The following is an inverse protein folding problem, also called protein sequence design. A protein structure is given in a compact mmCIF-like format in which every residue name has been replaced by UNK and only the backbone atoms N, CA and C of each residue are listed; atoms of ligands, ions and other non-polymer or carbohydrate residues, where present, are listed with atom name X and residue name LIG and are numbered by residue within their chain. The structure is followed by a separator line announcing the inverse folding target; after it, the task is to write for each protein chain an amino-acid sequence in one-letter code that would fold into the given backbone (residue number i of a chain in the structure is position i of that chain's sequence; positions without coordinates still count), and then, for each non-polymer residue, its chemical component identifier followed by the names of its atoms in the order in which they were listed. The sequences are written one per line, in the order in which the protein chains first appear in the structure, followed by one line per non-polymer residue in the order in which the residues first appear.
data_IF_070258629206
#
_entry.id   IF_070258629206
#
_cell.length_a   1.000
_cell.length_b   1.000
_cell.length_c   1.000
_cell.angle_alpha   90.00
_cell.angle_beta   90.00
_cell.angle_gamma   90.00
#
_symmetry.space_group_name_H-M   'P 1'
#
loop_
_entity.id
_entity.type
_entity.pdbx_description
1 polymer ?
#
# COMPACT_ATOMS: atom_id res chain seq x y z
N UNK A 1 34.52 25.53 8.48
CA UNK A 1 34.22 25.73 6.75
C UNK A 1 33.25 24.62 6.20
N UNK A 2 31.60 25.33 6.62
CA UNK A 2 30.60 24.45 6.56
C UNK A 2 30.07 24.18 4.96
N UNK A 3 29.93 23.19 4.00
CA UNK A 3 29.46 23.15 2.91
C UNK A 3 28.17 22.39 3.07
N UNK A 4 27.03 22.85 3.59
CA UNK A 4 25.97 22.13 3.87
C UNK A 4 24.96 22.65 2.29
N UNK A 5 24.92 22.84 1.08
CA UNK A 5 24.33 23.41 -0.51
C UNK A 5 23.02 22.62 -0.26
N UNK A 6 21.82 23.30 0.64
CA UNK A 6 20.77 23.32 0.64
C UNK A 6 19.98 23.62 -0.43
N UNK A 7 20.11 22.87 -1.81
CA UNK A 7 19.59 23.24 -2.88
C UNK A 7 17.72 22.69 -3.09
N UNK A 8 17.07 23.87 -2.14
CA UNK A 8 15.64 24.20 -2.17
C UNK A 8 15.44 24.76 -3.76
N UNK A 9 15.28 23.57 -4.43
CA UNK A 9 14.84 24.00 -5.92
C UNK A 9 13.11 24.36 -5.16
N UNK A 10 13.02 25.84 -5.12
CA UNK A 10 11.64 26.63 -4.89
C UNK A 10 11.05 26.21 -6.74
N UNK A 11 10.06 25.37 -6.31
CA UNK A 11 9.46 25.50 -7.68
C UNK A 11 8.87 26.94 -8.19
N UNK A 12 9.44 27.58 -9.06
CA UNK A 12 9.06 28.45 -9.51
C UNK A 12 7.81 28.57 -10.26
N UNK A 13 6.53 28.11 -9.03
CA UNK A 13 4.73 28.22 -10.38
C UNK A 13 4.64 29.76 -10.75
N UNK A 14 5.29 30.02 -11.41
CA UNK A 14 5.47 31.67 -12.41
C UNK A 14 5.10 31.01 -14.10
N UNK A 15 4.13 29.85 -14.08
CA UNK A 15 3.46 29.65 -15.15
C UNK A 15 2.13 30.40 -14.89
N UNK A 16 2.12 31.91 -15.33
CA UNK A 16 1.30 32.61 -15.89
C UNK A 16 0.12 31.98 -16.58
N UNK A 17 -0.41 30.99 -16.34
CA UNK A 17 -1.11 29.81 -17.07
C UNK A 17 -2.23 30.74 -17.66
N UNK A 18 -2.22 30.78 -18.80
CA UNK A 18 -2.71 31.65 -20.18
C UNK A 18 -4.22 30.40 -20.01
N UNK A 19 -5.00 31.41 -19.79
CA UNK A 19 -6.76 30.80 -20.35
C UNK A 19 -6.84 30.80 -21.64
N UNK A 20 -7.12 29.59 -22.33
CA UNK A 20 -7.34 29.68 -23.68
C UNK A 20 -9.06 28.87 -23.59
N UNK A 21 -9.46 29.82 -24.81
CA UNK A 21 -10.08 29.15 -25.43
C UNK A 21 -10.17 27.70 -26.00
N UNK A 22 -10.73 26.69 -26.06
CA UNK A 22 -10.34 25.57 -27.12
C UNK A 22 -11.53 24.49 -27.03
N UNK A 23 -11.81 24.22 -28.45
CA UNK A 23 -13.06 23.72 -29.32
C UNK A 23 -13.61 22.25 -28.09
N UNK A 24 -14.39 21.89 -27.58
CA UNK A 24 -14.89 20.71 -26.89
C UNK A 24 -14.28 19.49 -27.59
N UNK A 25 -15.01 19.54 -28.71
CA UNK A 25 -14.14 18.35 -29.86
C UNK A 25 -12.96 17.95 -29.54
N UNK A 26 -11.97 18.87 -29.49
CA UNK A 26 -10.76 18.49 -29.63
C UNK A 26 -9.94 17.97 -27.92
N UNK A 27 -10.70 18.39 -27.06
CA UNK A 27 -10.12 17.68 -25.66
C UNK A 27 -10.60 16.00 -26.03
N UNK A 28 -9.64 15.41 -25.31
CA UNK A 28 -9.67 13.76 -25.08
C UNK A 28 -9.87 13.36 -23.85
N UNK A 29 -10.33 11.84 -23.62
CA UNK A 29 -9.97 11.38 -22.39
C UNK A 29 -8.75 10.64 -22.16
N UNK A 30 -7.90 10.39 -21.64
CA UNK A 30 -7.44 9.11 -21.11
C UNK A 30 -8.40 7.88 -20.45
N UNK A 31 -7.75 6.94 -20.93
CA UNK A 31 -8.70 5.99 -20.48
C UNK A 31 -8.04 5.82 -19.13
N UNK A 32 -6.63 5.08 -18.58
CA UNK A 32 -6.63 5.34 -17.55
C UNK A 32 -6.86 6.73 -16.52
N UNK A 33 -7.33 7.55 -17.07
CA UNK A 33 -7.72 8.91 -15.88
C UNK A 33 -9.04 8.98 -16.20
N UNK A 34 -10.44 8.13 -16.46
CA UNK A 34 -11.45 7.78 -16.59
C UNK A 34 -12.11 6.77 -15.42
N UNK A 35 -11.03 5.94 -15.35
CA UNK A 35 -11.43 4.76 -14.28
C UNK A 35 -11.40 5.23 -12.99
N UNK A 36 -10.72 6.37 -12.73
CA UNK A 36 -9.58 6.88 -11.52
C UNK A 36 -11.04 7.35 -10.71
N UNK A 37 -12.12 7.69 -11.05
CA UNK A 37 -13.31 8.53 -9.86
C UNK A 37 -14.29 8.61 -10.88
N UNK A 38 -15.02 7.39 -10.74
CA UNK A 38 -16.92 7.31 -10.90
C UNK A 38 -17.28 8.62 -11.10
N UNK A 39 -17.57 9.08 -12.16
CA UNK A 39 -18.33 10.44 -12.01
C UNK A 39 -20.07 10.07 -12.20
N UNK A 40 -20.37 10.51 -10.65
CA UNK A 40 -21.79 11.08 -10.48
C UNK A 40 -22.75 11.46 -11.97
N UNK A 41 -23.44 11.20 -12.53
CA UNK A 41 -24.39 11.36 -13.77
C UNK A 41 -25.23 12.37 -12.97
N UNK A 42 -25.46 12.34 -12.04
CA UNK A 42 -26.56 13.56 -11.38
C UNK A 42 -25.50 14.73 -11.44
N UNK A 43 -25.05 14.45 -10.68
CA UNK A 43 -23.73 16.15 -10.62
C UNK A 43 -23.91 16.58 -11.98
N UNK A 44 -23.38 15.70 -12.83
CA UNK A 44 -22.78 16.13 -14.41
C UNK A 44 -24.10 17.16 -14.90
N UNK A 45 -25.26 16.61 -14.71
CA UNK A 45 -26.37 17.00 -15.39
C UNK A 45 -26.51 18.34 -14.39
N UNK A 46 -26.65 18.13 -13.39
CA UNK A 46 -26.77 19.74 -12.37
C UNK A 46 -25.67 20.84 -13.11
N UNK A 47 -24.49 20.70 -13.12
CA UNK A 47 -23.39 21.40 -13.62
C UNK A 47 -24.05 21.81 -15.39
N UNK A 48 -24.42 21.16 -15.72
CA UNK A 48 -24.58 21.09 -17.35
C UNK A 48 -25.52 22.10 -17.36
N UNK A 49 -27.01 21.92 -16.38
CA UNK A 49 -27.75 22.70 -16.69
C UNK A 49 -27.72 24.27 -16.13
N UNK A 50 -26.47 24.52 -15.16
CA UNK A 50 -26.17 25.59 -14.72
C UNK A 50 -25.11 26.20 -16.14
N UNK A 51 -24.11 25.33 -16.63
CA UNK A 51 -23.60 25.94 -17.72
C UNK A 51 -24.51 26.36 -18.89
N UNK A 52 -26.03 25.95 -19.21
CA UNK A 52 -26.70 26.21 -20.04
C UNK A 52 -27.09 27.85 -19.97
N UNK A 53 -28.06 27.64 -18.47
CA UNK A 53 -28.01 29.09 -17.41
C UNK A 53 -26.80 30.70 -17.76
N UNK A 54 -25.82 30.25 -17.46
CA UNK A 54 -25.06 31.13 -16.80
C UNK A 54 -23.77 31.18 -17.81
N UNK A 55 -23.33 29.62 -18.56
CA UNK A 55 -21.86 29.46 -19.73
C UNK A 55 -20.98 29.02 -18.59
N UNK A 56 -20.05 28.58 -19.27
CA UNK A 56 -18.69 28.16 -18.82
C UNK A 56 -18.29 29.27 -17.69
N UNK A 57 -18.13 28.77 -16.28
CA UNK A 57 -17.39 29.62 -15.74
C UNK A 57 -15.76 29.74 -15.51
N UNK A 58 -15.43 30.53 -16.37
CA UNK A 58 -14.06 31.01 -16.31
C UNK A 58 -12.86 31.11 -15.47
N UNK A 59 -13.53 31.00 -14.23
CA UNK A 59 -12.37 30.75 -12.89
C UNK A 59 -12.11 29.39 -13.20
N UNK A 60 -12.71 28.21 -13.02
CA UNK A 60 -12.58 27.00 -13.06
C UNK A 60 -11.80 26.33 -14.37
N UNK A 61 -11.10 26.52 -15.18
CA UNK A 61 -10.95 26.46 -16.35
C UNK A 61 -11.03 24.53 -16.26
N UNK A 62 -10.92 23.77 -17.44
CA UNK A 62 -10.03 22.60 -17.59
C UNK A 62 -8.97 22.77 -17.62
N UNK A 63 -7.87 21.73 -17.13
CA UNK A 63 -6.58 21.41 -17.32
C UNK A 63 -6.02 20.30 -18.27
N UNK A 64 -5.44 20.38 -19.03
CA UNK A 64 -5.05 19.77 -20.25
C UNK A 64 -3.71 19.40 -20.45
N UNK A 65 -3.41 18.51 -21.09
CA UNK A 65 -1.89 18.54 -21.67
C UNK A 65 -1.80 19.18 -22.94
N UNK A 66 -0.25 19.23 -23.38
CA UNK A 66 -0.25 20.10 -24.68
C UNK A 66 -0.81 18.92 -26.06
N UNK A 67 -1.02 18.05 -25.55
CA UNK A 67 -2.21 17.28 -26.51
C UNK A 67 -3.17 16.87 -26.36
N UNK A 68 -4.23 18.74 -25.67
CA UNK A 68 -5.47 18.54 -25.27
C UNK A 68 -5.87 17.33 -24.40
N UNK A 69 -5.33 16.37 -23.82
CA UNK A 69 -5.59 15.40 -23.12
C UNK A 69 -6.22 15.94 -21.74
N UNK A 70 -7.43 15.76 -20.87
CA UNK A 70 -7.88 15.99 -20.01
C UNK A 70 -7.00 15.50 -18.81
N UNK A 71 -6.21 16.51 -17.82
CA UNK A 71 -5.89 15.77 -16.36
C UNK A 71 -7.06 16.71 -15.36
N UNK A 72 -7.55 17.62 -15.25
CA UNK A 72 -8.45 17.83 -14.27
C UNK A 72 -9.66 18.95 -14.91
N UNK A 73 -10.78 18.08 -14.15
CA UNK A 73 -12.25 18.82 -14.76
C UNK A 73 -13.02 17.83 -15.85
N UNK A 74 -12.80 16.56 -15.67
CA UNK A 74 -13.39 15.34 -16.64
C UNK A 74 -14.99 15.68 -16.10
N UNK A 75 -15.72 16.62 -15.29
CA UNK A 75 -16.98 16.31 -14.97
C UNK A 75 -17.53 17.39 -15.62
N UNK A 76 -16.36 19.00 -15.96
CA UNK A 76 -17.34 19.75 -16.44
C UNK A 76 -16.91 19.65 -17.69
N UNK A 77 -15.95 19.41 -18.22
CA UNK A 77 -15.87 18.98 -19.44
C UNK A 77 -17.17 18.13 -20.26
N UNK A 78 -17.72 17.34 -19.06
CA UNK A 78 -19.01 15.88 -19.76
C UNK A 78 -20.13 17.32 -19.23
N UNK A 79 -20.52 17.73 -18.75
CA UNK A 79 -21.28 18.84 -18.64
C UNK A 79 -21.53 19.91 -19.48
N UNK A 80 -19.96 20.65 -20.18
CA UNK A 80 -19.68 21.49 -20.90
C UNK A 80 -20.42 20.67 -21.99
N UNK A 81 -20.41 19.84 -22.46
CA UNK A 81 -20.77 18.73 -23.30
C UNK A 81 -22.45 18.55 -23.68
N UNK A 82 -22.59 18.12 -22.79
CA UNK A 82 -24.16 17.88 -22.18
C UNK A 82 -24.67 19.44 -22.36
N UNK A 83 -24.05 20.61 -21.86
CA UNK A 83 -24.83 21.75 -22.47
C UNK A 83 -24.68 22.34 -23.54
N UNK A 84 -24.01 21.40 -24.71
CA UNK A 84 -23.86 21.81 -26.32
C UNK A 84 -22.95 23.12 -26.16
N UNK A 85 -22.00 23.34 -25.13
CA UNK A 85 -20.56 24.28 -25.57
C UNK A 85 -20.44 23.89 -26.78
N UNK A 86 -19.51 24.81 -27.46
CA UNK A 86 -18.74 24.57 -28.83
C UNK A 86 -17.06 24.70 -28.30
N UNK A 87 -16.95 25.89 -27.15
CA UNK A 87 -15.51 26.23 -26.70
C UNK A 87 -15.58 26.19 -25.22
N UNK A 88 -14.51 25.83 -24.57
CA UNK A 88 -14.68 25.64 -22.88
C UNK A 88 -13.21 26.42 -22.73
N UNK A 89 -13.02 26.92 -21.37
CA UNK A 89 -11.79 27.64 -20.99
C UNK A 89 -10.71 27.02 -20.66
N UNK A 90 -9.78 26.34 -21.03
CA UNK A 90 -8.34 25.50 -20.75
C UNK A 90 -7.27 26.19 -20.22
N UNK A 91 -6.14 25.58 -19.33
CA UNK A 91 -5.33 26.30 -18.67
C UNK A 91 -4.37 24.65 -19.28
N UNK A 92 -3.11 25.11 -20.67
CA UNK A 92 -2.62 23.59 -21.16
C UNK A 92 -1.53 23.85 -20.03
N UNK A 93 -1.23 22.57 -19.75
CA UNK A 93 0.21 22.16 -18.46
C UNK A 93 0.73 21.38 -19.04
N UNK A 94 2.37 21.85 -19.31
CA UNK A 94 3.26 20.55 -19.57
C UNK A 94 3.68 19.81 -18.48
N UNK A 95 3.78 18.71 -18.74
CA UNK A 95 4.17 17.43 -18.29
C UNK A 95 5.47 16.90 -18.45
N UNK A 96 6.32 16.37 -18.12
CA UNK A 96 7.58 16.15 -18.64
C UNK A 96 7.47 14.53 -18.40
N UNK A 97 6.69 13.88 -17.99
CA UNK A 97 6.10 12.79 -18.25
C UNK A 97 4.70 12.03 -18.17
N UNK A 98 3.94 10.82 -18.42
CA UNK A 98 3.48 10.41 -18.22
C UNK A 98 2.92 10.30 -16.54
N UNK A 99 3.67 9.62 -15.96
CA UNK A 99 3.66 9.50 -14.55
C UNK A 99 3.75 10.76 -13.80
N UNK A 100 4.58 12.26 -14.20
CA UNK A 100 3.44 13.24 -13.34
C UNK A 100 2.86 13.67 -13.85
N UNK A 101 2.17 13.18 -15.26
CA UNK A 101 0.71 13.85 -14.93
C UNK A 101 -0.67 13.21 -14.44
N UNK A 102 -0.26 11.53 -14.36
CA UNK A 102 -1.21 10.97 -13.09
C UNK A 102 -1.14 11.15 -11.65
N UNK A 103 0.17 11.57 -11.40
CA UNK A 103 0.37 11.93 -9.96
C UNK A 103 -0.18 13.53 -9.45
N UNK A 104 -0.01 14.66 -11.03
CA UNK A 104 -1.19 15.54 -10.62
C UNK A 104 -2.04 15.80 -10.68
N UNK A 105 -2.71 14.27 -11.13
CA UNK A 105 -4.00 14.64 -11.47
C UNK A 105 -4.60 14.36 -10.02
N UNK A 106 -4.18 12.92 -9.71
CA UNK A 106 -4.47 12.34 -8.00
C UNK A 106 -4.36 13.46 -7.19
N UNK A 107 -3.15 14.30 -6.83
CA UNK A 107 -2.85 15.73 -6.30
C UNK A 107 -3.99 16.58 -6.57
N UNK A 108 -4.31 16.75 -7.41
CA UNK A 108 -5.90 17.98 -8.05
C UNK A 108 -7.08 17.16 -7.02
N UNK A 109 -7.13 16.11 -7.59
CA UNK A 109 -8.60 15.23 -7.10
C UNK A 109 -8.50 14.67 -5.32
N UNK A 110 -7.34 14.66 -4.78
CA UNK A 110 -7.32 14.88 -3.33
C UNK A 110 -7.67 16.29 -2.17
N UNK A 111 -7.48 17.10 -3.28
CA UNK A 111 -7.42 18.85 -2.92
C UNK A 111 -8.92 18.99 -2.95
N UNK A 112 -9.74 18.47 -4.10
CA UNK A 112 -11.05 18.98 -4.80
C UNK A 112 -12.10 18.49 -3.73
N UNK A 113 -12.05 16.93 -3.22
CA UNK A 113 -12.89 16.25 -3.00
C UNK A 113 -12.74 15.51 -1.71
N UNK A 114 -13.29 14.92 -1.04
CA UNK A 114 -13.17 13.96 0.40
C UNK A 114 -13.25 12.27 -0.42
N UNK A 115 -11.79 11.47 -0.96
CA UNK A 115 -12.31 10.21 -1.25
C UNK A 115 -12.62 9.57 -0.77
N UNK A 116 -13.44 8.35 -1.25
CA UNK A 116 -13.89 7.07 -0.52
C UNK A 116 -13.14 6.11 -0.25
N UNK A 117 -12.36 5.35 1.39
CA UNK A 117 -11.61 4.40 1.18
C UNK A 117 -10.97 3.59 -0.06
N UNK A 118 -11.63 3.20 -0.86
CA UNK A 118 -11.51 2.44 -2.22
C UNK A 118 -11.00 3.47 -3.37
N UNK A 119 -11.29 4.64 -3.36
CA UNK A 119 -10.21 5.54 -4.38
C UNK A 119 -9.28 5.51 -3.61
N UNK A 120 -8.91 5.93 -2.39
CA UNK A 120 -7.32 5.98 -1.63
C UNK A 120 -6.72 4.72 -1.97
N UNK A 121 -7.60 3.16 -2.01
CA UNK A 121 -6.49 2.43 -2.10
C UNK A 121 -6.39 2.21 -3.50
N UNK A 122 -7.13 2.63 -4.39
CA UNK A 122 -6.99 2.63 -6.35
C UNK A 122 -5.72 3.59 -6.08
N UNK A 123 -5.81 4.99 -5.76
CA UNK A 123 -4.93 6.09 -6.01
C UNK A 123 -3.29 5.59 -5.30
N UNK A 124 -3.46 5.07 -3.99
CA UNK A 124 -2.49 4.10 -3.58
C UNK A 124 -1.39 2.94 -4.66
N UNK A 125 -2.44 2.12 -5.24
CA UNK A 125 -1.97 1.26 -5.91
C UNK A 125 -1.34 1.57 -7.04
N UNK A 126 -2.03 2.90 -7.84
CA UNK A 126 -0.81 3.46 -8.57
C UNK A 126 0.13 3.94 -8.66
N UNK A 127 -0.04 4.84 -7.65
CA UNK A 127 1.48 5.99 -6.75
C UNK A 127 2.71 4.66 -6.47
N UNK A 128 2.09 3.31 -6.20
CA UNK A 128 3.31 2.46 -5.99
C UNK A 128 3.51 2.12 -6.95
N UNK A 129 3.09 1.84 -8.03
CA UNK A 129 2.97 0.94 -9.13
C UNK A 129 4.29 2.19 -10.06
N UNK A 130 3.67 2.96 -9.97
CA UNK A 130 4.56 4.48 -10.83
C UNK A 130 5.51 4.49 -10.05
N UNK A 131 6.10 4.26 -8.68
CA UNK A 131 7.23 4.91 -7.73
C UNK A 131 8.03 3.47 -8.35
N UNK A 132 7.76 2.27 -7.77
CA UNK A 132 8.31 1.16 -8.26
C UNK A 132 9.05 0.93 -9.66
N UNK A 133 8.36 1.48 -10.58
CA UNK A 133 8.75 1.23 -11.79
C UNK A 133 9.73 2.97 -12.37
N UNK A 134 9.92 3.82 -11.19
CA UNK A 134 10.85 4.76 -11.38
C UNK A 134 12.73 4.73 -10.31
N UNK A 135 13.55 3.95 -11.39
CA UNK A 135 14.75 4.02 -11.25
C UNK A 135 15.54 4.87 -9.94
N UNK A 136 14.90 5.93 -10.34
CA UNK A 136 15.31 7.71 -9.32
C UNK A 136 14.92 7.81 -8.39
N UNK A 137 13.52 6.92 -7.87
CA UNK A 137 12.83 7.25 -6.66
C UNK A 137 13.59 6.89 -5.42
N UNK A 138 13.75 8.20 -4.45
CA UNK A 138 14.62 8.48 -3.41
C UNK A 138 13.75 7.97 -2.15
N UNK A 139 14.31 7.75 -1.06
CA UNK A 139 13.62 7.66 0.61
C UNK A 139 12.59 6.70 0.60
N UNK A 140 11.86 6.74 1.58
CA UNK A 140 10.60 5.53 2.25
C UNK A 140 9.30 5.85 1.08
N UNK A 141 9.06 4.52 0.78
CA UNK A 141 8.15 4.71 -0.22
C UNK A 141 6.68 4.98 0.58
N UNK A 142 6.66 4.76 1.63
CA UNK A 142 5.84 4.98 2.27
C UNK A 142 5.33 6.42 2.73
N UNK A 143 6.57 6.80 3.47
CA UNK A 143 6.52 8.52 3.27
C UNK A 143 6.13 9.20 2.24
N UNK A 144 7.23 8.97 1.12
CA UNK A 144 6.70 9.93 -0.57
C UNK A 144 5.10 9.72 -0.66
N UNK A 145 4.60 8.29 -0.93
CA UNK A 145 3.28 7.91 -1.20
C UNK A 145 2.46 8.32 0.09
N UNK A 146 2.56 8.73 0.99
CA UNK A 146 1.88 9.48 2.05
C UNK A 146 1.42 10.72 2.01
N UNK A 147 2.82 11.16 1.78
CA UNK A 147 3.03 12.65 1.17
C UNK A 147 1.84 13.34 0.32
N UNK A 148 1.98 12.09 -0.88
CA UNK A 148 1.40 12.54 -2.43
C UNK A 148 -0.46 12.43 -2.20
N UNK A 149 -0.65 11.24 -0.89
CA UNK A 149 -1.89 11.07 -0.89
C UNK A 149 -2.47 12.01 0.55
N UNK A 150 -2.08 12.32 0.62
CA UNK A 150 -2.32 13.46 2.54
C UNK A 150 -2.37 12.08 3.44
N UNK A 151 -1.63 10.94 3.51
CA UNK A 151 -1.53 10.04 4.79
C UNK A 151 -0.56 9.71 6.02
N UNK A 152 -0.50 9.24 6.67
CA UNK A 152 0.57 9.01 7.64
C UNK A 152 1.47 7.97 6.22
N UNK A 153 2.52 7.84 6.64
CA UNK A 153 3.98 6.57 6.39
C UNK A 153 2.61 5.25 6.69
N UNK A 154 2.27 5.12 8.23
CA UNK A 154 1.58 4.24 9.03
C UNK A 154 0.25 3.33 7.81
N UNK A 155 -0.31 4.52 7.56
CA UNK A 155 -1.74 4.27 6.60
C UNK A 155 -1.43 3.14 5.30
N UNK A 156 -0.20 4.22 4.27
CA UNK A 156 0.13 3.49 3.65
C UNK A 156 0.72 2.54 3.73
N UNK A 157 1.66 2.13 4.58
CA UNK A 157 2.11 0.72 5.13
C UNK A 157 0.86 -0.51 5.54
N UNK A 158 -0.39 0.05 5.56
CA UNK A 158 -1.47 -0.74 6.15
C UNK A 158 -1.81 -1.06 4.51
N UNK A 159 -2.25 -0.31 3.61
CA UNK A 159 -2.52 -0.54 2.14
C UNK A 159 -1.45 -1.32 1.92
N UNK A 160 -0.48 -1.06 1.84
CA UNK A 160 0.64 -2.54 1.03
C UNK A 160 0.34 -3.91 1.56
N UNK A 161 0.23 -3.42 2.81
CA UNK A 161 -0.17 -4.95 3.48
C UNK A 161 -1.06 -5.63 2.80
N UNK A 162 -2.70 -4.81 2.83
CA UNK A 162 -3.45 -5.42 2.13
C UNK A 162 -3.50 -5.95 0.29
N UNK A 163 -2.53 -4.47 -0.34
CA UNK A 163 -2.23 -5.00 -1.51
C UNK A 163 -1.67 -6.63 -1.24
N UNK A 164 -0.80 -7.18 -0.72
CA UNK A 164 0.16 -7.96 -1.00
C UNK A 164 -0.69 -9.37 -0.26
N UNK A 165 -1.50 -9.21 0.31
CA UNK A 165 -2.14 -10.37 1.33
C UNK A 165 -3.32 -10.60 1.02
N UNK A 166 -4.45 -9.42 0.51
CA UNK A 166 -6.21 -10.03 0.53
C UNK A 166 -5.96 -10.74 -0.78
N UNK A 167 -7.13 -11.41 -0.78
CA UNK A 167 -7.55 -11.82 -1.63
C UNK A 167 -8.48 -11.09 -2.94
N UNK A 168 -9.20 -11.78 -4.10
CA UNK A 168 -10.19 -10.65 -4.30
C UNK A 168 -11.10 -9.78 -4.39
N UNK A 169 -11.85 -11.01 -3.42
CA UNK A 169 -12.93 -10.38 -2.62
C UNK A 169 -12.78 -9.06 -1.55
N UNK A 170 -12.00 -9.41 -1.04
CA UNK A 170 -11.75 -8.46 0.01
C UNK A 170 -11.21 -6.87 -0.53
N UNK A 171 -10.38 -7.06 -2.12
CA UNK A 171 -10.15 -6.05 -2.51
C UNK A 171 -11.15 -5.71 -2.92
N UNK A 172 -12.33 -6.03 -3.92
CA UNK A 172 -13.55 -5.80 -4.01
C UNK A 172 -14.50 -4.92 -3.45
N UNK A 173 -14.81 -5.48 -2.23
CA UNK A 173 -15.03 -4.61 -1.02
C UNK A 173 -14.81 -3.83 -0.37
N UNK A 174 -13.17 -3.03 -0.74
CA UNK A 174 -12.54 -2.40 -0.29
C UNK A 174 -12.85 -1.10 -1.56
N UNK A 175 -12.88 -1.86 -2.98
CA UNK A 175 -13.24 -1.01 -3.99
C UNK A 175 -14.64 -0.20 -4.30
N UNK A 176 -15.56 -1.07 -3.68
CA UNK A 176 -16.67 -0.79 -3.64
C UNK A 176 -17.44 0.18 -2.49
N UNK A 177 -16.44 0.59 -1.19
CA UNK A 177 -16.69 1.14 -0.50
C UNK A 177 -17.74 0.65 0.66
N UNK A 178 -17.57 -0.82 0.39
CA UNK A 178 -18.46 -1.67 1.32
C UNK A 178 -17.51 -2.25 2.69
N UNK A 179 -15.99 -1.71 2.70
CA UNK A 179 -15.23 -2.33 3.42
C UNK A 179 -14.19 -1.34 3.53
N UNK A 180 -13.73 -0.96 4.92
CA UNK A 180 -13.15 0.41 5.06
C UNK A 180 -11.50 -0.30 5.03
N UNK A 181 -10.48 0.23 4.89
CA UNK A 181 -8.73 -0.10 4.58
C UNK A 181 -8.52 -0.73 6.50
N UNK A 182 -8.76 0.40 7.28
CA UNK A 182 -8.64 -0.20 8.60
C UNK A 182 -9.31 -1.46 8.74
N UNK A 183 -10.73 -1.80 8.63
CA UNK A 183 -11.18 -2.93 8.96
C UNK A 183 -10.68 -3.73 8.18
N UNK A 184 -10.41 -4.14 6.51
CA UNK A 184 -9.40 -4.96 5.91
C UNK A 184 -8.45 -5.07 6.52
N UNK A 185 -7.50 -4.05 7.10
CA UNK A 185 -6.28 -4.65 7.62
C UNK A 185 -6.56 -5.56 8.89
N UNK A 186 -7.00 -4.77 9.73
CA UNK A 186 -7.67 -6.16 10.54
C UNK A 186 -8.19 -7.36 10.33
N UNK A 187 -8.91 -7.33 9.50
CA UNK A 187 -9.22 -9.31 8.81
C UNK A 187 -8.57 -9.91 8.78
N UNK A 188 -7.23 -9.29 7.34
CA UNK A 188 -5.59 -9.59 7.81
C UNK A 188 -5.13 -10.18 8.70
N UNK A 189 -5.16 -9.20 10.01
CA UNK A 189 -3.91 -9.43 10.96
C UNK A 189 -4.89 -10.77 11.31
N UNK A 190 -5.74 -10.47 11.85
CA UNK A 190 -7.39 -11.69 12.51
C UNK A 190 -6.47 -13.17 11.67
N UNK A 191 -6.88 -13.08 10.49
CA UNK A 191 -6.53 -14.49 9.94
C UNK A 191 -5.20 -15.06 9.59
N UNK A 192 -4.29 -13.91 9.64
CA UNK A 192 -2.67 -14.40 9.92
C UNK A 192 -2.45 -15.07 11.64
N UNK A 193 -3.02 -14.15 12.35
CA UNK A 193 -3.08 -14.85 13.62
C UNK A 193 -3.52 -15.99 14.66
N UNK A 194 -4.98 -16.52 13.52
CA UNK A 194 -5.12 -17.45 13.11
C UNK A 194 -4.75 -18.88 12.46
N UNK A 195 -3.69 -18.56 11.13
CA UNK A 195 -3.08 -19.23 10.91
C UNK A 195 -1.85 -19.96 11.49
N UNK A 196 -1.40 -18.53 12.47
CA UNK A 196 0.01 -19.13 13.53
C UNK A 196 -0.63 -20.09 14.71
N UNK A 197 -2.25 -19.66 15.05
CA UNK A 197 -2.58 -20.30 16.06
C UNK A 197 -2.58 -21.90 15.57
N UNK A 198 -3.21 -21.98 14.48
CA UNK A 198 -3.74 -23.25 13.57
C UNK A 198 -2.24 -23.93 13.47
N UNK A 199 -1.28 -23.16 12.55
CA UNK A 199 0.49 -23.74 12.67
C UNK A 199 0.92 -24.65 14.02
N UNK A 200 0.52 -23.92 15.36
CA UNK A 200 1.04 -24.41 16.56
C UNK A 200 -0.24 -25.89 17.07
N UNK A 201 -1.25 -26.07 16.36
CA UNK A 201 -2.19 -26.53 16.99
C UNK A 201 -1.81 -27.78 16.08
N UNK A 202 -1.83 -27.50 14.72
CA UNK A 202 -1.45 -28.89 13.85
C UNK A 202 0.60 -29.33 14.19
N UNK A 203 0.79 -28.37 14.65
CA UNK A 203 2.15 -29.13 15.28
C UNK A 203 1.98 -29.59 16.43
N UNK A 204 1.00 -29.16 17.20
CA UNK A 204 0.91 -30.36 18.43
C UNK A 204 -0.33 -31.43 18.49
N UNK A 205 -0.71 -31.23 17.38
CA UNK A 205 -1.36 -32.67 16.70
C UNK A 205 -0.60 -33.12 16.39
N UNK A 206 0.04 -33.39 15.07
CA UNK A 206 0.84 -33.87 14.51
C UNK A 206 2.09 -34.60 15.29
N UNK A 207 2.47 -33.87 16.41
CA UNK A 207 3.26 -34.73 17.60
C UNK A 207 2.46 -35.92 18.40
N UNK A 208 1.02 -35.05 18.29
CA UNK A 208 -0.02 -36.35 19.16
C UNK A 208 -0.77 -37.84 18.09
N UNK A 209 -0.44 -37.34 16.67
CA UNK A 209 -0.67 -38.48 15.97
C UNK A 209 0.43 -39.68 15.08
N UNK A 210 1.47 -39.21 15.11
CA UNK A 210 2.34 -40.05 15.16
C UNK A 210 2.59 -40.78 16.35
N UNK A 211 2.19 -42.11 16.89
CA UNK A 211 2.06 -42.57 17.92
C UNK A 211 3.20 -43.75 18.49
N UNK A 212 4.15 -42.55 18.52
CA UNK A 212 5.66 -42.29 19.61
C UNK A 212 5.24 -41.41 20.18
N UNK A 213 4.83 -41.85 21.69
CA UNK A 213 5.18 -41.41 22.84
C UNK A 213 6.37 -40.46 22.69
N UNK A 214 6.56 -38.99 22.83
CA UNK A 214 8.24 -38.30 22.81
C UNK A 214 7.88 -38.71 24.56
N UNK A 215 8.58 -39.68 24.92
CA UNK A 215 9.64 -39.92 25.79
C UNK A 215 9.32 -38.56 26.69
N UNK A 216 9.44 -38.49 27.80
CA UNK A 216 8.93 -36.94 28.56
C UNK A 216 10.61 -36.98 29.03
N UNK A 217 11.63 -37.83 28.62
CA UNK A 217 12.95 -37.34 29.07
C UNK A 217 13.31 -37.22 27.39
N UNK A 218 13.03 -37.81 26.32
CA UNK A 218 13.68 -36.62 25.03
C UNK A 218 13.46 -35.79 24.82
N UNK A 219 12.39 -35.10 25.20
CA UNK A 219 12.02 -34.04 25.40
C UNK A 219 12.65 -32.79 26.47
N UNK A 220 13.00 -33.44 27.70
CA UNK A 220 13.95 -33.03 28.96
C UNK A 220 15.72 -32.29 28.02
N UNK A 221 15.59 -34.05 27.47
CA UNK A 221 16.89 -33.68 26.63
C UNK A 221 17.54 -32.68 25.47
N UNK A 222 16.37 -32.67 25.20
CA UNK A 222 16.46 -31.22 23.77
C UNK A 222 16.38 -29.76 24.29
N UNK A 223 15.01 -29.50 25.53
CA UNK A 223 15.35 -28.31 26.30
C UNK A 223 16.88 -28.10 26.55
N UNK A 224 17.32 -28.78 27.19
CA UNK A 224 18.83 -29.04 27.77
C UNK A 224 19.90 -28.74 27.17
N UNK A 225 20.00 -29.42 25.67
CA UNK A 225 20.57 -29.31 24.52
C UNK A 225 20.64 -27.82 23.95
N UNK A 226 19.88 -27.19 24.13
CA UNK A 226 19.36 -26.09 23.59
C UNK A 226 19.84 -24.94 24.55
N UNK A 227 19.38 -25.29 25.59
CA UNK A 227 20.27 -24.29 26.41
C UNK A 227 21.65 -24.46 27.11
N UNK A 228 22.49 -25.73 26.70
CA UNK A 228 23.75 -25.28 26.41
C UNK A 228 24.46 -24.86 25.80
N UNK A 229 23.66 -25.44 24.60
CA UNK A 229 23.76 -24.10 23.11
C UNK A 229 23.76 -22.89 23.22
N UNK A 230 23.06 -22.40 23.84
CA UNK A 230 23.22 -20.84 24.46
C UNK A 230 23.83 -20.15 24.99
N UNK A 231 24.43 -21.21 26.26
CA UNK A 231 25.16 -21.05 26.97
C UNK A 231 26.60 -20.90 26.39
N UNK A 232 26.89 -21.81 25.31
CA UNK A 232 28.02 -21.23 24.63
C UNK A 232 28.22 -20.13 23.87
N UNK A 233 27.01 -19.23 23.66
CA UNK A 233 27.17 -18.02 23.13
C UNK A 233 26.20 -17.89 21.45
N UNK A 234 26.12 -19.10 21.14
CA UNK A 234 25.69 -19.54 19.78
C UNK A 234 23.83 -18.71 19.88
N UNK A 235 23.73 -18.12 18.42
CA UNK A 235 22.07 -17.65 18.46
C UNK A 235 21.37 -18.53 18.17
N UNK A 236 19.95 -18.56 18.42
CA UNK A 236 19.32 -19.20 18.39
C UNK A 236 18.94 -19.93 16.80
N UNK A 237 18.78 -18.66 15.91
CA UNK A 237 19.18 -19.61 14.18
C UNK A 237 19.75 -20.36 14.33
N UNK A 238 20.95 -20.29 14.68
CA UNK A 238 22.54 -20.78 14.45
C UNK A 238 21.73 -22.70 14.86
N UNK A 239 21.20 -22.42 16.32
CA UNK A 239 20.58 -23.48 17.07
C UNK A 239 19.72 -24.14 16.15
N UNK A 240 18.71 -23.46 15.62
CA UNK A 240 17.52 -24.54 15.52
C UNK A 240 18.24 -25.02 13.67
N UNK A 241 19.58 -24.30 13.19
CA UNK A 241 19.90 -25.21 12.02
C UNK A 241 20.98 -26.03 11.89
N UNK A 242 20.65 -26.86 13.31
CA UNK A 242 22.01 -27.49 13.88
C UNK A 242 21.41 -28.95 13.55
N UNK A 243 22.10 -29.77 13.00
CA UNK A 243 21.65 -31.01 11.97
C UNK A 243 21.77 -32.43 13.56
N UNK A 244 21.92 -32.07 14.80
CA UNK A 244 21.71 -32.21 15.74
C UNK A 244 20.56 -32.31 16.56
N UNK A 245 19.50 -31.68 16.37
CA UNK A 245 18.54 -31.10 16.29
C UNK A 245 17.43 -32.06 15.98
N UNK A 246 17.49 -32.42 14.34
CA UNK A 246 16.73 -33.79 14.17
C UNK A 246 17.25 -35.43 14.48
N UNK A 247 18.32 -34.91 15.41
CA UNK A 247 18.85 -36.53 16.22
C UNK A 247 18.03 -36.26 17.17
N UNK A 248 18.12 -35.49 17.67
CA UNK A 248 16.75 -35.33 19.16
C UNK A 248 14.89 -36.01 19.17
N UNK A 249 14.66 -35.90 17.62
CA UNK A 249 13.92 -36.10 16.94
C UNK A 249 13.21 -37.97 17.03
N UNK A 250 14.76 -37.88 16.67
CA UNK A 250 14.99 -39.36 16.55
C UNK A 250 15.13 -40.29 18.04
N UNK A 251 15.33 -39.62 19.51
CA UNK A 251 15.96 -40.14 20.55
C UNK A 251 17.70 -40.43 20.83
N UNK A 252 18.22 -40.26 19.38
CA UNK A 252 19.51 -40.25 19.42
C UNK A 252 20.68 -39.71 20.31
N UNK A 253 20.10 -38.18 20.83
CA UNK A 253 21.05 -37.55 21.19
C UNK A 253 21.06 -37.57 22.86
N UNK A 254 22.55 -38.31 23.38
CA UNK A 254 23.13 -38.34 24.31
C UNK A 254 23.55 -36.88 24.58
N UNK A 255 22.95 -36.40 25.64
CA UNK A 255 23.88 -35.18 27.04
C UNK A 255 25.02 -35.97 27.69
N UNK A 256 25.97 -35.78 28.03
CA UNK A 256 26.90 -35.75 29.30
C UNK A 256 25.94 -35.68 30.48
N UNK A 257 25.91 -37.09 31.27
CA UNK A 257 25.03 -36.58 33.06
C UNK A 257 26.02 -35.79 33.58
N UNK A 258 27.11 -35.02 33.37
CA UNK A 258 27.93 -34.10 33.83
C UNK A 258 26.99 -32.15 33.65
N UNK A 259 26.68 -32.15 31.97
CA UNK A 259 26.31 -31.52 31.35
C UNK A 259 23.99 -31.41 31.68
N UNK A 260 24.35 -32.17 31.80
CA UNK A 260 22.67 -32.45 32.17
C UNK A 260 22.27 -32.11 33.54
N UNK A 261 22.78 -32.52 34.64
CA UNK A 261 22.93 -32.33 35.77
C UNK A 261 23.24 -31.24 36.30
N UNK A 262 24.32 -29.90 35.13
CA UNK A 262 24.54 -28.77 35.49
C UNK A 262 23.48 -27.86 35.47
N UNK A 263 23.02 -28.01 34.38
CA UNK A 263 21.66 -27.27 33.33
C UNK A 263 20.90 -27.19 34.40
N UNK A 264 20.42 -28.97 34.68
CA UNK A 264 19.04 -28.74 35.34
C UNK A 264 19.21 -28.28 36.71
N UNK A 265 20.00 -27.91 37.30
CA UNK A 265 20.15 -27.61 38.44
C UNK A 265 20.33 -25.97 38.37
N UNK A 266 20.81 -25.21 37.43
CA UNK A 266 20.82 -23.83 37.22
C UNK A 266 19.48 -23.30 36.38
N UNK A 267 18.89 -24.60 36.29
CA UNK A 267 17.42 -23.67 34.96
C UNK A 267 16.34 -24.41 36.16
N UNK A 268 16.35 -25.05 37.14
CA UNK A 268 15.17 -25.71 37.47
C UNK A 268 14.37 -26.77 37.22
N UNK A 269 15.51 -27.41 36.31
CA UNK A 269 14.72 -28.64 35.89
C UNK A 269 14.54 -29.67 36.23
N UNK A 270 13.25 -30.61 37.08
CA UNK A 270 13.64 -31.68 37.72
C UNK A 270 13.18 -32.42 37.19
#
# INVERSE_FOLDING_TARGET
MSIFGNKNKKANDKDNAKIKLVEVSQLRFDRDFKNVFQQENDKVAEIANDMRANGFDKSRPIIVTEAYIIVDGHSRYMAAKKAGLEKVPVIIKKFDSRDETIEYEYKMQLNSRRLTDGEYFAAFLKLDEIRRSNPNAQGSSDEAIGHQLNKSARQVCKMREIAKKADASLLEKIQNGSLSINKAYELIKAAEAKKKAGEVETLAETTSNTGKSINQDSFKLGVLFVLSELEKGRKKGQILKDKRIAKLELGELVLSEEDAGRISQRFGIA
#
